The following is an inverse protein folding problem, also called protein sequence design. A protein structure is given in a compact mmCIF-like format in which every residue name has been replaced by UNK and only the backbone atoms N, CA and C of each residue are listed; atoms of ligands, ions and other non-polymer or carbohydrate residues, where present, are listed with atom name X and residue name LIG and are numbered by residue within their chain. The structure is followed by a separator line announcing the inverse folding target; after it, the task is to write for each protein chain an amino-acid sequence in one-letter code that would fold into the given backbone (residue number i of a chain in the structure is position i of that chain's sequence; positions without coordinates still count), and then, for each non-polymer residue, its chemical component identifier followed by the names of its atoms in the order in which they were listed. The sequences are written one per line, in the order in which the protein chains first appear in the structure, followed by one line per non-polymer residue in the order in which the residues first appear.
data_IF_008895919801
#
_entry.id   IF_008895919801
#
_cell.length_a   1.000
_cell.length_b   1.000
_cell.length_c   1.000
_cell.angle_alpha   90.00
_cell.angle_beta   90.00
_cell.angle_gamma   90.00
#
_symmetry.space_group_name_H-M   'P 1'
#
loop_
_entity.id
_entity.type
_entity.pdbx_description
1 polymer ?
#
# COMPACT_ATOMS: atom_id res chain seq x y z
N UNK A 1 -7.54 -8.25 -21.41
CA UNK A 1 -6.75 -8.13 -19.94
C UNK A 1 -6.64 -6.77 -19.61
N UNK A 2 -7.67 -6.68 -18.42
CA UNK A 2 -8.00 -5.12 -17.53
C UNK A 2 -5.98 -4.49 -17.19
N UNK A 3 -5.87 -3.56 -17.86
CA UNK A 3 -4.71 -2.88 -17.75
C UNK A 3 -4.50 -2.22 -16.62
N UNK A 4 -4.58 -2.80 -15.28
CA UNK A 4 -4.54 -2.50 -13.71
C UNK A 4 -3.33 -2.34 -13.59
N UNK A 5 -2.99 -1.38 -13.11
CA UNK A 5 -1.75 -0.38 -12.91
C UNK A 5 -1.49 -1.20 -11.40
N UNK A 6 -0.87 -2.72 -11.34
CA UNK A 6 -0.22 -3.00 -10.13
C UNK A 6 0.33 -2.03 -9.35
N UNK A 7 1.14 -0.92 -9.68
CA UNK A 7 1.81 -0.33 -8.48
C UNK A 7 0.62 0.83 -7.93
N UNK A 8 -0.51 1.27 -8.43
CA UNK A 8 -1.57 2.01 -7.72
C UNK A 8 -1.72 1.21 -6.81
N UNK A 9 -2.62 -0.10 -7.66
CA UNK A 9 -2.91 -1.37 -6.36
C UNK A 9 -2.05 -1.22 -5.15
N UNK A 10 -0.60 -1.51 -5.66
CA UNK A 10 0.32 -1.24 -4.12
C UNK A 10 0.70 -0.45 -2.61
N UNK A 11 0.65 1.19 -3.44
CA UNK A 11 0.09 2.05 -2.85
C UNK A 11 -1.07 1.80 -2.23
N UNK A 12 -2.18 1.80 -2.59
CA UNK A 12 -3.46 1.63 -2.22
C UNK A 12 -3.54 0.85 -1.01
N UNK A 13 -3.37 -0.36 -1.03
CA UNK A 13 -3.29 -1.34 -0.17
C UNK A 13 -1.84 -1.33 0.88
N UNK A 14 -1.26 -0.21 0.69
CA UNK A 14 -0.13 -0.06 1.53
C UNK A 14 -0.45 0.57 3.12
N UNK A 15 0.32 0.15 4.03
CA UNK A 15 0.09 0.63 5.26
C UNK A 15 0.13 2.55 4.84
N UNK A 16 -0.75 3.13 5.47
CA UNK A 16 -0.92 4.53 5.65
C UNK A 16 -0.09 5.04 6.57
N UNK A 17 0.55 6.29 6.27
CA UNK A 17 1.52 6.66 7.66
C UNK A 17 0.84 7.57 8.15
N UNK A 18 0.60 7.62 9.61
CA UNK A 18 0.41 8.57 10.84
C UNK A 18 -0.14 9.86 9.94
N UNK A 19 -1.64 10.38 10.17
CA UNK A 19 -1.87 12.00 9.84
C UNK A 19 -0.87 12.79 10.66
N UNK A 20 -0.27 13.92 10.27
CA UNK A 20 -0.14 15.08 11.26
C UNK A 20 -1.26 16.32 11.17
N UNK A 21 -1.15 16.83 12.16
CA UNK A 21 -1.82 17.05 13.04
C UNK A 21 -2.12 18.77 12.26
N UNK A 22 -3.21 19.04 11.43
CA UNK A 22 -3.58 20.32 10.94
C UNK A 22 -3.46 21.17 11.73
N UNK A 23 -3.27 21.28 12.63
CA UNK A 23 -2.66 22.86 13.82
C UNK A 23 -1.57 22.73 14.17
N UNK A 24 -1.03 22.40 14.50
CA UNK A 24 0.62 22.16 15.02
C UNK A 24 1.70 21.52 14.19
N UNK A 25 0.79 20.37 13.62
CA UNK A 25 2.03 19.48 12.18
C UNK A 25 2.75 18.59 12.71
N UNK A 26 2.90 18.46 14.53
CA UNK A 26 3.05 16.98 14.63
C UNK A 26 2.25 15.92 14.38
N UNK A 27 3.14 15.09 14.69
CA UNK A 27 2.23 13.31 14.33
C UNK A 27 1.43 13.18 15.48
N UNK A 28 0.47 12.44 15.20
CA UNK A 28 -0.71 11.95 16.08
C UNK A 28 -0.68 10.80 16.18
N UNK A 29 -1.51 10.80 17.33
CA UNK A 29 -1.45 9.54 18.13
C UNK A 29 -3.17 8.43 17.81
N UNK A 30 -3.02 7.50 17.48
CA UNK A 30 -4.09 6.39 17.17
C UNK A 30 -5.17 7.28 18.88
N UNK A 31 -6.39 7.27 18.70
CA UNK A 31 -6.75 7.23 19.97
C UNK A 31 -8.40 6.64 20.41
N UNK A 32 -8.45 5.51 18.99
CA UNK A 32 -9.83 4.96 18.61
C UNK A 32 -9.42 4.03 17.37
N UNK A 33 -9.38 3.07 17.52
CA UNK A 33 -9.77 2.06 16.53
C UNK A 33 -11.40 1.00 16.37
N UNK A 34 -11.84 1.10 15.34
CA UNK A 34 -13.01 0.19 14.88
C UNK A 34 -13.41 -0.22 13.57
N UNK A 35 -12.67 -1.19 13.81
CA UNK A 35 -12.14 -2.13 12.33
C UNK A 35 -11.49 -1.55 11.52
N UNK A 36 -11.75 -0.94 10.54
CA UNK A 36 -11.33 -0.15 9.43
C UNK A 36 -11.09 1.48 9.55
N UNK A 37 -11.77 1.92 10.76
CA UNK A 37 -12.00 2.80 11.15
C UNK A 37 -10.88 3.68 12.19
N UNK A 38 -10.00 3.96 11.75
CA UNK A 38 -9.01 4.74 12.88
C UNK A 38 -8.92 6.15 12.85
N UNK A 39 -9.56 6.54 14.52
CA UNK A 39 -9.45 7.91 14.84
C UNK A 39 -7.95 8.58 15.30
N UNK A 40 -7.53 9.64 14.57
CA UNK A 40 -6.49 10.28 15.25
C UNK A 40 -6.70 11.44 15.69
N UNK A 41 -5.74 11.92 17.15
CA UNK A 41 -6.00 13.13 17.74
C UNK A 41 -4.16 13.17 18.12
N UNK A 42 -4.34 14.99 18.30
CA UNK A 42 -3.03 15.38 18.80
C UNK A 42 -3.72 16.21 20.13
N UNK A 43 -2.60 14.88 20.92
CA UNK A 43 -3.11 15.30 22.48
C UNK A 43 -1.89 15.89 23.21
N UNK A 44 -1.12 16.46 22.32
CA UNK A 44 0.37 17.01 22.51
C UNK A 44 1.31 16.30 23.59
N UNK A 45 1.12 15.18 23.55
CA UNK A 45 1.28 13.85 24.62
C UNK A 45 2.85 13.61 23.76
N UNK A 46 3.93 13.51 24.74
CA UNK A 46 5.14 12.68 24.51
C UNK A 46 5.43 11.07 24.95
N UNK A 47 5.56 10.04 24.75
CA UNK A 47 6.36 9.20 25.68
C UNK A 47 7.37 8.74 25.67
N UNK A 48 8.14 8.67 26.47
CA UNK A 48 9.44 8.53 27.01
C UNK A 48 9.87 7.34 28.17
N UNK A 49 10.66 6.87 28.78
CA UNK A 49 10.69 6.05 29.61
C UNK A 49 9.85 5.60 30.75
N UNK A 50 9.79 7.31 31.21
CA UNK A 50 8.99 7.78 32.52
C UNK A 50 7.74 7.99 32.27
N UNK A 51 7.08 7.93 31.22
CA UNK A 51 5.40 7.90 30.95
C UNK A 51 5.03 8.94 29.72
N UNK A 52 3.75 9.04 29.94
CA UNK A 52 3.47 9.71 29.20
C UNK A 52 2.89 11.32 29.34
N UNK A 53 3.78 12.25 28.73
CA UNK A 53 3.66 13.42 29.54
C UNK A 53 3.07 14.57 28.37
N UNK A 54 2.24 15.51 28.96
CA UNK A 54 1.96 16.82 28.00
C UNK A 54 2.49 18.14 27.93
N UNK A 55 2.10 18.83 27.26
CA UNK A 55 2.95 19.95 26.81
C UNK A 55 1.83 20.90 27.73
N UNK A 56 2.68 21.78 27.90
CA UNK A 56 1.98 22.67 28.63
C UNK A 56 1.02 23.57 28.27
N UNK A 57 -0.50 23.33 29.29
CA UNK A 57 -1.89 23.48 28.85
C UNK A 57 -2.50 22.49 27.72
N UNK A 58 -1.96 21.71 27.74
CA UNK A 58 -2.16 20.34 26.93
C UNK A 58 -2.74 19.31 27.50
N UNK A 59 -4.35 18.76 27.18
CA UNK A 59 -4.77 17.39 27.93
C UNK A 59 -5.30 16.54 26.56
N UNK A 60 -6.16 15.61 27.31
CA UNK A 60 -7.03 14.33 25.78
C UNK A 60 -8.38 15.53 26.23
N UNK A 61 -8.96 16.52 26.61
CA UNK A 61 -10.31 17.32 26.56
C UNK A 61 -9.52 18.43 26.33
N UNK A 62 -8.60 19.00 26.20
CA UNK A 62 -8.62 20.08 25.21
C UNK A 62 -8.79 20.65 24.23
N UNK A 63 -9.55 21.97 23.62
CA UNK A 63 -9.46 22.50 22.47
C UNK A 63 -9.03 22.16 21.34
N UNK A 64 -7.69 22.16 21.41
CA UNK A 64 -6.58 21.41 20.52
C UNK A 64 -7.27 19.88 19.82
N UNK A 65 -7.16 18.91 21.08
CA UNK A 65 -7.56 17.72 20.80
C UNK A 65 -8.76 17.61 20.38
N UNK A 66 -9.97 18.61 20.67
CA UNK A 66 -11.22 18.37 20.07
C UNK A 66 -11.26 18.56 18.87
N UNK A 67 -10.53 19.49 18.14
CA UNK A 67 -10.39 20.12 16.95
C UNK A 67 -9.47 19.36 16.08
N UNK A 68 -8.63 18.97 16.29
CA UNK A 68 -7.73 17.99 15.61
C UNK A 68 -7.85 17.04 15.36
N UNK A 69 -9.04 16.34 15.88
CA UNK A 69 -9.44 14.76 15.70
C UNK A 69 -9.79 14.76 13.91
N UNK A 70 -9.30 13.45 13.29
CA UNK A 70 -9.52 13.10 12.10
C UNK A 70 -9.97 11.43 11.87
N UNK A 71 -10.60 11.01 11.52
CA UNK A 71 -11.24 9.45 11.15
C UNK A 71 -10.97 9.06 9.49
N UNK A 72 -9.10 8.50 9.51
CA UNK A 72 -8.93 7.42 8.26
C UNK A 72 -10.00 6.39 8.09
N UNK A 73 -10.11 5.86 7.10
CA UNK A 73 -10.35 4.77 6.47
C UNK A 73 -8.99 3.94 6.43
N UNK A 74 -8.58 3.11 7.07
CA UNK A 74 -7.44 2.06 6.67
C UNK A 74 -8.39 1.09 5.38
N UNK A 75 -7.25 1.04 4.58
CA UNK A 75 -7.53 0.29 3.30
C UNK A 75 -6.71 -0.59 2.96
N UNK A 76 -5.40 -0.87 3.90
CA UNK A 76 -4.57 -1.52 3.80
C UNK A 76 -4.76 -3.16 4.28
N UNK A 77 -4.34 -3.64 3.19
CA UNK A 77 -4.76 -4.98 3.33
C UNK A 77 -3.38 -5.81 2.70
N UNK A 78 -2.90 -6.83 3.73
CA UNK A 78 -1.55 -7.63 3.54
C UNK A 78 -1.82 -9.04 2.70
N UNK A 79 -2.93 -9.56 2.49
CA UNK A 79 -3.33 -10.57 1.56
C UNK A 79 -3.05 -9.93 0.15
N UNK A 80 -3.76 -8.85 -0.15
CA UNK A 80 -3.67 -8.48 -1.54
C UNK A 80 -2.97 -7.94 -2.28
N UNK A 81 -1.44 -7.76 -0.79
CA UNK A 81 0.07 -7.33 -1.38
C UNK A 81 0.62 -8.56 -1.67
N UNK A 82 0.73 -9.52 -0.66
CA UNK A 82 1.16 -10.81 -0.97
C UNK A 82 0.73 -11.54 -2.45
N UNK A 83 -0.92 -11.72 -2.97
CA UNK A 83 -1.36 -12.30 -3.98
C UNK A 83 -0.49 -11.06 -4.88
N UNK A 84 0.03 -9.72 -5.00
CA UNK A 84 0.59 -8.57 -6.18
C UNK A 84 1.96 -9.51 -6.31
N UNK A 85 2.37 -9.53 -5.32
CA UNK A 85 3.92 -10.75 -5.45
C UNK A 85 3.91 -11.64 -5.94
N UNK A 86 3.00 -12.92 -5.45
CA UNK A 86 2.77 -14.34 -5.94
C UNK A 86 2.27 -14.23 -7.90
N UNK A 87 1.46 -12.54 -7.93
CA UNK A 87 1.49 -12.74 -9.50
C UNK A 87 2.72 -12.01 -10.15
N UNK A 88 3.38 -11.15 -9.60
CA UNK A 88 4.70 -10.66 -10.02
C UNK A 88 6.07 -11.94 -10.04
N UNK A 89 5.45 -12.53 -8.94
CA UNK A 89 6.78 -13.74 -9.23
C UNK A 89 6.09 -14.81 -10.31
N UNK A 90 4.91 -15.12 -10.71
CA UNK A 90 4.37 -15.62 -11.35
C UNK A 90 4.57 -16.08 -12.90
N UNK A 91 4.91 -13.99 -13.56
CA UNK A 91 4.53 -13.49 -13.95
C UNK A 91 6.23 -13.26 -14.86
N UNK A 92 6.79 -13.10 -13.99
CA UNK A 92 8.55 -13.79 -13.91
C UNK A 92 8.96 -15.20 -14.13
N UNK A 93 8.43 -16.30 -13.85
CA UNK A 93 8.56 -17.84 -14.28
C UNK A 93 7.92 -17.84 -15.72
N UNK A 94 7.19 -17.05 -15.88
CA UNK A 94 6.39 -17.38 -17.45
C UNK A 94 7.33 -16.95 -18.19
N UNK A 95 7.69 -15.57 -17.89
CA UNK A 95 9.00 -15.27 -18.77
C UNK A 95 10.51 -15.63 -19.12
N UNK A 96 10.71 -16.47 -17.95
CA UNK A 96 12.28 -17.43 -17.72
C UNK A 96 11.76 -18.29 -18.62
N UNK A 97 10.55 -19.13 -18.50
CA UNK A 97 10.03 -20.33 -19.11
C UNK A 97 10.02 -20.05 -20.42
N UNK A 98 9.27 -18.75 -21.03
CA UNK A 98 9.12 -18.93 -22.48
C UNK A 98 10.29 -18.56 -22.75
N UNK A 99 11.75 -17.79 -22.55
CA UNK A 99 13.05 -17.61 -23.08
C UNK A 99 13.34 -18.73 -23.07
N UNK A 100 13.48 -19.53 -22.10
CA UNK A 100 14.05 -20.93 -21.90
C UNK A 100 13.54 -22.24 -23.10
N UNK A 101 12.18 -21.89 -23.31
CA UNK A 101 11.73 -22.70 -24.25
C UNK A 101 12.17 -21.98 -26.03
N UNK A 102 12.20 -21.26 -25.85
CA UNK A 102 13.02 -19.93 -27.16
C UNK A 102 14.28 -20.35 -27.86
N UNK A 103 14.97 -20.87 -26.42
CA UNK A 103 16.36 -21.16 -26.85
C UNK A 103 16.55 -22.06 -26.94
N UNK A 104 15.46 -23.37 -26.14
CA UNK A 104 15.38 -24.95 -27.37
C UNK A 104 15.24 -24.71 -28.24
N UNK A 105 13.82 -24.36 -28.87
CA UNK A 105 13.27 -24.49 -30.06
C UNK A 105 14.52 -23.75 -31.21
N UNK A 106 15.67 -22.57 -30.88
CA UNK A 106 16.81 -22.62 -31.68
C UNK A 106 17.82 -23.50 -31.77
N UNK A 107 17.93 -24.13 -30.61
CA UNK A 107 18.68 -25.25 -30.56
C UNK A 107 18.33 -26.41 -31.57
N UNK A 108 17.03 -26.78 -31.41
CA UNK A 108 16.85 -27.61 -32.61
C UNK A 108 16.52 -27.58 -33.51
N UNK A 109 16.75 -26.41 -34.20
CA UNK A 109 16.36 -25.94 -36.13
C UNK A 109 15.19 -25.90 -36.18
N UNK A 110 14.39 -25.68 -35.21
CA UNK A 110 13.05 -25.74 -35.29
C UNK A 110 12.79 -23.76 -35.15
N UNK A 111 12.30 -23.12 -36.62
CA UNK A 111 12.00 -22.04 -36.21
C UNK A 111 10.60 -21.44 -35.79
N UNK A 112 10.69 -21.06 -34.09
CA UNK A 112 9.27 -20.15 -33.84
C UNK A 112 8.25 -19.84 -34.72
N UNK A 113 7.12 -20.51 -34.46
CA UNK A 113 5.96 -19.89 -35.60
C UNK A 113 6.19 -18.97 -35.24
N UNK A 114 6.39 -18.07 -36.59
CA UNK A 114 5.68 -16.36 -36.34
C UNK A 114 4.18 -16.71 -36.04
N UNK A 115 4.31 -15.33 -35.17
CA UNK A 115 3.21 -14.91 -34.10
C UNK A 115 2.00 -14.56 -35.32
N UNK A 116 0.92 -15.22 -35.07
CA UNK A 116 0.05 -15.05 -36.21
C UNK A 116 -0.76 -13.32 -36.11
N UNK A 117 -0.44 -12.70 -36.47
CA UNK A 117 -0.86 -11.27 -36.61
C UNK A 117 -2.35 -11.46 -36.74
N UNK A 118 -2.93 -11.16 -35.47
CA UNK A 118 -4.36 -11.11 -35.12
C UNK A 118 -4.71 -9.91 -36.69
N UNK A 119 -5.20 -10.40 -37.37
CA UNK A 119 -6.19 -9.47 -38.31
C UNK A 119 -7.30 -8.31 -37.53
N UNK A 120 -6.77 -7.24 -38.25
CA UNK A 120 -7.56 -6.11 -37.91
C UNK A 120 -8.96 -6.46 -38.46
N UNK A 121 -10.03 -6.13 -37.32
CA UNK A 121 -11.68 -6.28 -37.71
C UNK A 121 -11.66 -5.13 -37.42
N UNK A 122 -12.26 -4.24 -39.03
CA UNK A 122 -12.87 -3.03 -39.10
C UNK A 122 -14.61 -3.04 -38.16
#
# INVERSE_FOLDING_TARGET
MSNIDKKTLRERYSAKPTPKCHICGTEMTVQRMSASRITYGCTGATYDDTGCHYSSGRSIADDHYEQSRVTVVDASDTDVLALLDEMEAKDKQIADLKEAFRIALSAAGIDAPAAAGKGEVS
#
